data_IF_913871575252
#
_entry.id   IF_913871575252
#
_cell.length_a   1.000
_cell.length_b   1.000
_cell.length_c   1.000
_cell.angle_alpha   90.00
_cell.angle_beta   90.00
_cell.angle_gamma   90.00
#
_symmetry.space_group_name_H-M   'P 1'
#
loop_
_entity.id
_entity.type
_entity.pdbx_description
1 polymer ?
#
# COMPACT_ATOMS: atom_id res chain seq x y z
N UNK A 1 -14.49 39.45 -53.91
CA UNK A 1 -14.64 38.77 -54.81
C UNK A 1 -13.44 37.44 -53.92
N UNK A 2 -14.08 36.32 -53.79
CA UNK A 2 -13.31 35.14 -53.38
C UNK A 2 -11.84 34.68 -53.54
N UNK A 3 -11.19 33.99 -52.42
CA UNK A 3 -10.66 32.62 -52.17
C UNK A 3 -10.00 32.55 -51.22
N UNK A 4 -10.54 31.68 -49.96
CA UNK A 4 -10.22 30.31 -49.68
C UNK A 4 -8.57 29.87 -49.48
N UNK A 5 -8.08 29.30 -48.86
CA UNK A 5 -7.26 27.91 -48.45
C UNK A 5 -6.36 27.82 -46.93
N UNK A 6 -7.00 27.00 -46.33
CA UNK A 6 -6.23 26.44 -45.08
C UNK A 6 -4.80 25.63 -45.61
N UNK A 7 -3.90 25.98 -44.46
CA UNK A 7 -3.22 24.74 -43.59
C UNK A 7 -1.75 24.96 -43.39
N UNK A 8 -1.69 24.08 -41.96
CA UNK A 8 -0.63 23.76 -41.26
C UNK A 8 0.77 24.00 -41.75
N UNK A 9 1.65 24.87 -40.91
CA UNK A 9 3.03 24.82 -40.76
C UNK A 9 3.79 24.47 -39.39
N UNK A 10 3.82 23.32 -38.96
CA UNK A 10 4.56 22.82 -37.76
C UNK A 10 5.38 21.56 -38.41
N UNK A 11 6.64 22.06 -38.28
CA UNK A 11 8.07 21.43 -38.54
C UNK A 11 9.03 22.58 -37.95
N UNK A 12 10.20 21.95 -37.29
CA UNK A 12 10.62 20.07 -36.97
C UNK A 12 12.23 20.76 -36.39
N UNK A 13 12.55 20.37 -35.26
CA UNK A 13 14.08 20.23 -34.96
C UNK A 13 13.82 18.96 -34.13
N UNK A 14 14.61 18.27 -35.29
CA UNK A 14 15.21 16.92 -35.51
C UNK A 14 16.59 16.61 -34.72
N UNK A 15 17.27 16.64 -33.89
CA UNK A 15 18.85 16.59 -33.03
C UNK A 15 18.98 15.16 -33.57
N UNK A 16 19.67 14.76 -34.57
CA UNK A 16 19.99 13.52 -35.20
C UNK A 16 22.02 13.31 -34.64
N UNK A 17 21.19 12.11 -33.51
CA UNK A 17 22.64 11.69 -33.40
C UNK A 17 23.04 10.86 -34.01
N UNK A 18 24.31 10.78 -34.77
CA UNK A 18 24.89 9.62 -35.71
C UNK A 18 25.89 8.80 -34.89
N UNK A 19 26.01 7.08 -34.42
CA UNK A 19 26.82 6.51 -33.81
C UNK A 19 27.61 6.45 -35.15
N UNK A 20 28.30 6.48 -34.84
CA UNK A 20 30.05 5.84 -35.38
C UNK A 20 30.22 4.01 -35.03
N UNK A 21 30.29 3.38 -36.35
CA UNK A 21 29.96 2.35 -36.19
C UNK A 21 31.57 1.87 -36.58
N UNK A 22 32.72 1.20 -36.47
CA UNK A 22 34.09 0.51 -37.00
C UNK A 22 33.37 -0.48 -37.66
N UNK A 23 33.69 -0.59 -38.78
CA UNK A 23 33.89 -2.01 -39.75
C UNK A 23 34.92 -2.82 -39.16
N UNK A 24 34.21 -4.00 -38.43
CA UNK A 24 35.32 -5.67 -38.29
C UNK A 24 34.33 -5.98 -39.42
N UNK A 25 35.49 -6.90 -39.84
CA UNK A 25 35.13 -7.95 -41.48
C UNK A 25 35.51 -9.01 -40.88
N UNK A 26 34.79 -9.83 -39.74
CA UNK A 26 34.42 -11.65 -39.98
C UNK A 26 33.02 -11.79 -39.53
N UNK A 27 32.58 -13.41 -40.67
CA UNK A 27 30.91 -13.71 -40.50
C UNK A 27 31.34 -14.14 -39.18
N UNK A 28 29.62 -14.08 -38.35
CA UNK A 28 30.09 -14.35 -37.28
C UNK A 28 29.26 -16.18 -37.19
N UNK A 29 29.69 -17.19 -37.02
CA UNK A 29 28.87 -18.32 -36.79
C UNK A 29 27.26 -18.43 -36.21
N UNK A 30 26.98 -19.34 -36.27
CA UNK A 30 25.11 -19.40 -36.62
C UNK A 30 24.97 -20.18 -35.55
N UNK A 31 25.62 -19.91 -34.29
CA UNK A 31 24.73 -20.23 -33.02
C UNK A 31 25.75 -20.26 -31.88
N UNK A 32 25.33 -18.64 -32.00
CA UNK A 32 25.86 -17.99 -30.46
C UNK A 32 24.24 -17.52 -29.40
N UNK A 33 23.88 -18.09 -29.16
CA UNK A 33 22.70 -17.58 -27.81
C UNK A 33 23.47 -17.25 -26.62
N UNK A 34 23.32 -15.53 -26.41
CA UNK A 34 23.52 -14.83 -25.49
C UNK A 34 22.54 -14.70 -24.22
N UNK A 35 22.96 -14.91 -23.20
CA UNK A 35 22.19 -15.26 -22.05
C UNK A 35 21.67 -13.61 -21.71
N UNK A 36 20.08 -13.38 -21.86
CA UNK A 36 19.55 -12.34 -21.69
C UNK A 36 19.32 -11.66 -20.21
N UNK A 37 20.65 -12.93 -19.26
CA UNK A 37 20.61 -11.61 -17.63
C UNK A 37 21.33 -11.52 -17.64
N UNK A 38 22.70 -11.68 -18.52
CA UNK A 38 23.59 -10.51 -18.21
C UNK A 38 23.44 -9.31 -18.87
N UNK A 39 23.20 -9.15 -20.09
CA UNK A 39 22.63 -8.14 -20.37
C UNK A 39 21.47 -7.07 -19.61
N UNK A 40 20.14 -8.11 -18.95
CA UNK A 40 19.62 -7.00 -17.50
C UNK A 40 19.97 -6.30 -16.76
N UNK A 41 21.28 -7.28 -16.36
CA UNK A 41 22.08 -6.56 -14.96
C UNK A 41 22.56 -6.00 -15.55
N UNK A 42 23.26 -5.19 -16.65
CA UNK A 42 24.25 -4.32 -16.61
C UNK A 42 23.66 -3.39 -17.44
N UNK A 43 21.66 -3.29 -18.08
CA UNK A 43 21.07 -2.35 -17.91
C UNK A 43 20.53 -1.59 -16.38
N UNK A 44 20.20 -3.03 -15.41
CA UNK A 44 19.60 -2.48 -14.36
C UNK A 44 21.36 -1.70 -13.68
N UNK A 45 22.29 -1.59 -13.57
CA UNK A 45 23.43 -1.40 -13.23
C UNK A 45 23.18 0.12 -13.51
N UNK A 46 23.36 0.92 -15.27
CA UNK A 46 23.48 1.81 -15.97
C UNK A 46 22.46 2.78 -15.23
N UNK A 47 20.75 1.87 -14.86
CA UNK A 47 19.66 2.86 -14.64
C UNK A 47 19.82 3.42 -13.31
N UNK A 48 20.41 2.60 -12.45
CA UNK A 48 21.12 3.17 -10.91
C UNK A 48 21.88 3.78 -11.07
N UNK A 49 22.62 4.32 -11.93
CA UNK A 49 23.45 5.09 -12.36
C UNK A 49 23.13 6.66 -12.16
N UNK A 50 22.11 6.35 -13.64
CA UNK A 50 21.17 7.57 -14.11
C UNK A 50 20.42 8.06 -12.85
N UNK A 51 19.80 7.28 -11.98
CA UNK A 51 18.63 7.77 -11.14
C UNK A 51 19.23 8.20 -10.13
N UNK A 52 20.73 8.04 -9.93
CA UNK A 52 21.81 9.01 -8.73
C UNK A 52 21.72 10.09 -9.08
N UNK A 53 21.90 9.92 -10.80
CA UNK A 53 22.58 11.67 -11.53
C UNK A 53 20.74 12.09 -11.64
N UNK A 54 20.02 11.65 -11.82
CA UNK A 54 18.82 13.01 -11.34
C UNK A 54 17.87 12.88 -10.09
N UNK A 55 18.71 12.34 -8.96
CA UNK A 55 17.95 12.58 -7.68
C UNK A 55 19.21 13.90 -7.25
N UNK A 56 20.41 14.27 -7.73
CA UNK A 56 20.93 15.71 -7.41
C UNK A 56 21.02 16.82 -8.38
N UNK A 57 19.52 16.54 -9.42
CA UNK A 57 19.07 17.72 -10.26
C UNK A 57 18.15 17.98 -9.93
N UNK A 58 17.35 18.09 -8.86
CA UNK A 58 15.82 18.53 -8.57
C UNK A 58 15.74 19.79 -8.16
N UNK A 59 14.96 20.78 -8.36
CA UNK A 59 14.76 21.92 -7.60
C UNK A 59 14.53 21.92 -6.37
N UNK A 60 15.11 22.67 -5.30
CA UNK A 60 14.61 22.64 -3.79
C UNK A 60 13.75 23.47 -3.93
N UNK A 61 12.45 23.22 -3.96
CA UNK A 61 11.17 24.67 -3.72
C UNK A 61 10.96 24.28 -2.25
N UNK A 62 11.38 25.41 -1.64
CA UNK A 62 10.81 25.71 0.00
C UNK A 62 9.87 26.45 -0.22
N UNK A 63 8.79 25.83 0.02
CA UNK A 63 7.18 26.24 0.39
C UNK A 63 6.95 25.58 1.91
N UNK A 64 6.18 26.34 2.87
CA UNK A 64 6.06 25.95 3.87
C UNK A 64 5.26 24.47 3.98
N UNK A 65 5.40 23.29 3.87
CA UNK A 65 5.08 22.04 4.03
C UNK A 65 4.20 21.86 5.21
N UNK A 66 3.14 22.48 6.00
CA UNK A 66 2.76 22.44 7.37
C UNK A 66 2.12 20.39 6.76
N UNK A 67 2.20 19.80 7.67
CA UNK A 67 2.18 18.27 7.96
C UNK A 67 1.76 17.57 6.96
N UNK A 68 1.74 17.28 5.68
CA UNK A 68 0.91 16.31 4.58
C UNK A 68 0.43 15.13 4.80
N UNK A 69 1.52 14.55 5.83
CA UNK A 69 1.60 13.24 6.46
C UNK A 69 1.11 12.92 7.76
N UNK A 70 0.21 12.30 8.43
CA UNK A 70 0.22 12.43 9.46
C UNK A 70 1.09 11.38 10.24
N UNK A 71 2.17 11.24 11.03
CA UNK A 71 2.53 10.43 11.75
C UNK A 71 1.46 10.13 12.48
N UNK A 72 0.76 9.09 12.79
CA UNK A 72 -0.10 8.40 13.66
C UNK A 72 1.08 7.76 14.85
N UNK A 73 1.02 8.05 15.77
CA UNK A 73 1.74 7.54 17.28
C UNK A 73 1.50 5.98 17.25
N UNK A 74 2.67 5.26 16.34
CA UNK A 74 2.58 3.74 16.91
C UNK A 74 2.23 3.32 17.43
N UNK A 75 1.14 2.31 17.39
CA UNK A 75 0.49 1.06 17.91
C UNK A 75 1.60 1.06 18.98
N UNK A 76 0.99 1.75 20.57
CA UNK A 76 1.81 1.59 21.15
C UNK A 76 1.45 0.48 22.48
N UNK A 77 1.93 -0.83 21.92
CA UNK A 77 1.93 -1.84 22.80
C UNK A 77 2.77 -1.73 23.61
N UNK A 78 2.66 -0.86 24.57
CA UNK A 78 2.78 -1.28 26.22
C UNK A 78 3.46 -2.29 26.79
N UNK A 79 4.81 -2.67 25.81
CA UNK A 79 5.29 -4.13 26.04
C UNK A 79 6.40 -4.43 24.71
N UNK A 80 7.58 -4.58 24.93
CA UNK A 80 8.87 -4.73 24.29
C UNK A 80 9.07 -5.91 23.77
N UNK A 81 7.65 -6.39 22.27
CA UNK A 81 7.53 -7.81 22.43
C UNK A 81 6.60 -7.76 20.93
N UNK A 82 5.72 -7.09 20.88
CA UNK A 82 4.96 -6.98 18.93
C UNK A 82 4.87 -6.49 18.06
N UNK A 83 5.85 -5.28 17.92
CA UNK A 83 6.48 -4.10 16.97
C UNK A 83 6.59 -5.38 15.14
N UNK A 84 6.83 -6.78 15.60
CA UNK A 84 7.13 -7.17 14.34
C UNK A 84 5.95 -8.06 13.92
N UNK A 85 4.62 -8.22 13.92
CA UNK A 85 3.81 -9.17 14.04
C UNK A 85 2.92 -8.94 13.13
N UNK A 86 3.10 -9.59 11.80
CA UNK A 86 2.10 -9.37 9.96
C UNK A 86 0.59 -9.16 11.28
N UNK A 87 -0.39 -8.52 10.51
CA UNK A 87 -1.63 -8.22 10.80
C UNK A 87 -2.23 -9.88 10.29
N UNK A 88 -3.01 -10.68 11.31
CA UNK A 88 -3.61 -11.83 11.10
C UNK A 88 -4.87 -11.37 9.87
N UNK A 89 -5.11 -13.07 9.49
CA UNK A 89 -5.65 -12.58 8.32
C UNK A 89 -7.25 -12.57 9.10
N UNK A 90 -8.33 -11.97 7.89
CA UNK A 90 -9.67 -11.75 8.67
C UNK A 90 -10.33 -12.68 8.99
N UNK A 91 -10.12 -14.20 8.67
CA UNK A 91 -10.73 -15.31 9.34
C UNK A 91 -9.91 -16.31 9.26
N UNK A 92 -10.04 -18.10 9.81
CA UNK A 92 -9.85 -19.13 10.35
C UNK A 92 -9.46 -19.87 8.74
N UNK A 93 -9.90 -19.82 7.78
CA UNK A 93 -10.31 -20.53 6.77
C UNK A 93 -9.07 -20.52 5.92
N UNK A 94 -8.44 -21.85 5.16
CA UNK A 94 -7.71 -21.65 4.38
C UNK A 94 -7.16 -21.69 3.34
N UNK A 95 -6.44 -21.01 3.28
CA UNK A 95 -5.52 -20.28 1.66
C UNK A 95 -5.17 -20.95 1.02
N UNK A 96 -4.66 -21.05 -0.07
CA UNK A 96 -3.25 -21.55 -1.20
C UNK A 96 -2.55 -21.23 -0.68
N UNK A 97 -1.74 -21.95 -0.57
CA UNK A 97 0.10 -21.52 -0.34
C UNK A 97 0.59 -21.38 -1.18
N UNK A 98 1.31 -20.25 -1.48
CA UNK A 98 2.35 -19.37 -2.25
C UNK A 98 2.96 -20.31 -3.10
N UNK A 99 3.40 -21.83 -3.25
CA UNK A 99 3.84 -22.76 -4.03
C UNK A 99 2.76 -23.13 -5.02
N UNK A 100 1.46 -23.22 -4.38
CA UNK A 100 0.28 -23.69 -5.24
C UNK A 100 0.02 -22.76 -6.20
N UNK A 101 -0.02 -21.57 -5.84
CA UNK A 101 -0.29 -20.61 -6.80
C UNK A 101 0.70 -20.29 -7.99
N UNK A 102 1.60 -20.29 -7.14
CA UNK A 102 2.91 -20.13 -8.45
C UNK A 102 2.84 -21.29 -8.98
N UNK A 103 2.39 -22.73 -9.15
CA UNK A 103 2.26 -23.84 -10.30
C UNK A 103 0.95 -23.68 -11.20
N UNK A 104 -0.02 -22.72 -10.27
CA UNK A 104 -1.46 -22.84 -10.95
C UNK A 104 -1.38 -21.75 -12.25
N UNK A 105 -2.05 -22.41 -12.99
CA UNK A 105 -2.38 -22.25 -14.71
C UNK A 105 -4.02 -21.47 -15.19
N UNK A 106 -5.04 -21.92 -13.81
CA UNK A 106 -6.24 -21.10 -13.83
C UNK A 106 -6.40 -19.91 -13.51
N UNK A 107 -7.61 -19.50 -13.01
CA UNK A 107 -7.69 -18.30 -12.48
C UNK A 107 -8.03 -18.19 -11.48
N UNK A 108 -6.56 -18.04 -10.45
CA UNK A 108 -6.04 -18.10 -9.22
C UNK A 108 -8.04 -17.84 -7.93
N UNK A 109 -8.71 -17.17 -8.32
CA UNK A 109 -9.90 -17.09 -7.31
C UNK A 109 -10.34 -18.35 -7.18
N UNK A 110 -10.33 -19.24 -8.22
CA UNK A 110 -10.67 -20.54 -8.29
C UNK A 110 -10.53 -21.66 -7.61
N UNK A 111 -8.92 -21.16 -6.91
CA UNK A 111 -8.76 -22.06 -5.89
C UNK A 111 -9.12 -21.60 -4.24
N UNK A 112 -9.88 -20.60 -4.14
CA UNK A 112 -9.88 -19.90 -2.99
C UNK A 112 -11.74 -19.78 -2.48
N UNK A 113 -11.84 -20.79 -1.91
CA UNK A 113 -13.22 -21.33 -1.11
C UNK A 113 -13.85 -20.31 -0.11
N UNK A 114 -12.77 -19.83 0.72
CA UNK A 114 -13.25 -18.59 1.57
C UNK A 114 -14.03 -17.65 0.98
N UNK A 115 -14.85 -17.17 1.52
CA UNK A 115 -15.53 -15.84 1.34
C UNK A 115 -16.26 -15.15 2.65
N UNK A 116 -15.99 -15.27 3.96
CA UNK A 116 -15.78 -14.68 5.06
C UNK A 116 -15.60 -13.32 4.92
N UNK A 117 -16.39 -12.39 5.49
CA UNK A 117 -16.72 -10.69 5.12
C UNK A 117 -17.32 -10.32 4.05
N UNK A 118 -17.80 -11.53 3.00
CA UNK A 118 -17.69 -10.78 1.60
C UNK A 118 -19.50 -11.20 1.54
N UNK A 119 -19.99 -12.41 2.26
CA UNK A 119 -21.24 -12.92 2.48
C UNK A 119 -22.38 -11.73 3.17
N UNK A 120 -22.26 -10.28 3.04
CA UNK A 120 -23.55 -9.68 4.11
C UNK A 120 -24.21 -8.66 2.76
N UNK A 121 -25.07 -9.48 1.99
CA UNK A 121 -26.28 -8.64 1.60
C UNK A 121 -27.03 -7.54 1.45
N UNK A 122 -26.96 -7.33 2.93
CA UNK A 122 -27.77 -5.93 3.25
C UNK A 122 -26.53 -4.96 3.12
N UNK A 123 -24.82 -4.84 3.27
CA UNK A 123 -23.90 -4.32 2.88
C UNK A 123 -23.45 -4.22 1.28
N UNK A 124 -23.49 -5.46 0.81
CA UNK A 124 -22.44 -5.67 -0.49
C UNK A 124 -23.31 -4.51 -1.60
N UNK A 125 -22.28 -3.41 -2.01
CA UNK A 125 -23.00 -2.70 -2.88
C UNK A 125 -21.45 -1.78 -3.51
N UNK A 126 -21.42 -2.02 -5.11
CA UNK A 126 -20.66 -1.50 -6.13
C UNK A 126 -20.96 -0.90 -7.07
N UNK A 127 -20.45 0.43 -6.45
CA UNK A 127 -20.62 1.57 -7.83
C UNK A 127 -19.93 1.78 -8.50
N UNK A 128 -18.14 1.11 -8.48
CA UNK A 128 -17.59 1.13 -9.41
C UNK A 128 -16.96 0.16 -9.47
N UNK A 129 -16.30 -0.76 -11.02
CA UNK A 129 -15.34 -1.29 -11.13
C UNK A 129 -13.75 -1.37 -11.88
N UNK A 130 -12.80 -2.57 -11.66
CA UNK A 130 -11.65 -2.23 -12.15
C UNK A 130 -11.88 -1.51 -13.60
N UNK A 131 -10.53 -0.68 -13.93
CA UNK A 131 -10.93 -0.21 -15.41
C UNK A 131 -9.34 -0.73 -15.98
N UNK A 132 -9.71 -2.23 -17.01
CA UNK A 132 -8.96 -2.85 -17.96
C UNK A 132 -8.01 -1.94 -18.65
N UNK A 133 -6.99 -1.79 -18.29
CA UNK A 133 -6.21 -1.11 -19.22
C UNK A 133 -5.26 -2.22 -20.08
N UNK A 134 -5.37 -1.96 -21.55
CA UNK A 134 -4.73 -3.37 -22.63
C UNK A 134 -3.45 -3.25 -22.19
N UNK A 135 -2.45 -2.22 -21.45
CA UNK A 135 -0.81 -1.89 -21.63
C UNK A 135 -0.47 -2.65 -20.40
N UNK A 136 -1.42 -2.54 -19.37
CA UNK A 136 -1.23 -3.27 -17.82
C UNK A 136 -0.76 -4.75 -18.17
N UNK A 137 0.32 -5.30 -17.24
CA UNK A 137 0.31 -6.66 -16.76
C UNK A 137 -0.74 -7.05 -16.06
N UNK A 138 -2.30 -6.93 -16.00
CA UNK A 138 -2.49 -7.09 -15.12
C UNK A 138 -4.10 -7.88 -15.74
N UNK A 139 -5.06 -9.15 -14.89
CA UNK A 139 -5.85 -9.40 -15.83
C UNK A 139 -7.13 -9.42 -15.07
N UNK A 140 -8.54 -8.95 -15.04
CA UNK A 140 -9.53 -8.46 -14.50
C UNK A 140 -10.10 -9.19 -14.51
N UNK A 141 -11.03 -10.01 -13.83
CA UNK A 141 -12.67 -11.06 -13.82
C UNK A 141 -13.33 -10.45 -13.00
N UNK A 142 -14.61 -9.95 -13.28
CA UNK A 142 -15.62 -8.66 -12.17
C UNK A 142 -14.85 -8.00 -11.66
N UNK A 143 -14.39 -8.47 -10.14
CA UNK A 143 -14.20 -7.97 -9.08
C UNK A 143 -12.31 -8.22 -8.70
N UNK A 144 -12.14 -9.19 -9.42
CA UNK A 144 -10.72 -9.72 -9.11
C UNK A 144 -9.77 -9.10 -10.27
N UNK A 145 -8.29 -8.45 -9.52
CA UNK A 145 -7.42 -8.41 -10.56
C UNK A 145 -6.56 -9.31 -9.51
N UNK A 146 -5.92 -10.12 -11.04
CA UNK A 146 -4.28 -10.58 -10.90
C UNK A 146 -3.30 -10.11 -11.51
N UNK A 147 -2.39 -9.24 -10.94
CA UNK A 147 -1.66 -8.87 -11.47
C UNK A 147 -0.24 -9.87 -11.78
N UNK A 148 0.65 -9.45 -12.81
CA UNK A 148 1.38 -10.41 -13.03
C UNK A 148 1.16 -11.58 -13.67
N UNK A 149 0.38 -11.86 -14.22
CA UNK A 149 -0.32 -13.66 -14.18
C UNK A 149 1.03 -14.49 -14.56
N UNK A 150 1.53 -14.48 -15.52
CA UNK A 150 2.40 -15.08 -15.23
C UNK A 150 4.63 -15.13 -15.00
N UNK A 151 4.32 -13.43 -14.88
CA UNK A 151 5.92 -13.62 -14.34
C UNK A 151 5.59 -11.48 -14.08
N UNK A 152 6.68 -11.47 -13.22
CA UNK A 152 6.50 -9.61 -13.16
C UNK A 152 8.32 -8.92 -13.66
N UNK A 153 7.36 -7.96 -14.25
CA UNK A 153 9.00 -7.35 -14.71
C UNK A 153 8.73 -5.80 -13.97
N UNK A 154 7.84 -5.19 -12.91
CA UNK A 154 8.25 -4.44 -12.60
C UNK A 154 6.80 -3.92 -11.80
N UNK A 155 6.22 -2.60 -11.90
CA UNK A 155 5.29 -2.57 -11.20
C UNK A 155 3.87 -2.00 -11.91
N UNK A 156 2.81 -2.96 -11.81
CA UNK A 156 1.40 -2.49 -12.62
C UNK A 156 0.57 -2.24 -11.72
N UNK A 157 -0.30 -1.24 -12.36
CA UNK A 157 -0.96 0.27 -11.47
C UNK A 157 -2.58 -0.64 -12.06
N UNK A 158 -3.55 -0.53 -11.49
CA UNK A 158 -5.04 -0.53 -11.86
C UNK A 158 -5.47 0.13 -11.35
N UNK A 159 -6.44 1.26 -11.69
CA UNK A 159 -7.57 1.96 -11.30
C UNK A 159 -9.11 2.11 -11.87
N UNK A 160 -10.08 2.33 -10.93
CA UNK A 160 -11.26 2.17 -11.28
C UNK A 160 -11.71 2.74 -12.23
N UNK A 161 -12.46 2.71 -12.72
CA UNK A 161 -13.18 3.35 -13.92
C UNK A 161 -14.35 4.45 -13.69
N UNK A 162 -14.48 4.56 -12.49
CA UNK A 162 -15.31 5.80 -12.02
C UNK A 162 -14.75 6.64 -11.25
N UNK A 163 -14.79 8.05 -12.13
CA UNK A 163 -14.20 8.73 -10.57
C UNK A 163 -14.48 8.64 -9.88
N UNK A 164 -14.14 9.02 -8.10
CA UNK A 164 -14.82 9.12 -6.95
C UNK A 164 -15.25 10.74 -6.96
N UNK A 165 -16.65 11.04 -6.58
CA UNK A 165 -16.92 12.55 -7.18
C UNK A 165 -16.45 13.25 -5.99
N UNK A 166 -16.50 14.39 -6.31
CA UNK A 166 -16.42 15.98 -5.17
C UNK A 166 -17.53 15.54 -4.15
N UNK A 167 -17.21 15.94 -3.12
CA UNK A 167 -18.42 16.64 -1.86
C UNK A 167 -19.26 15.40 -1.01
N UNK A 168 -18.76 14.20 -2.02
CA UNK A 168 -19.26 13.09 -1.39
C UNK A 168 -18.32 12.20 -0.48
N UNK A 169 -18.64 11.10 0.24
CA UNK A 169 -17.96 10.34 1.38
C UNK A 169 -17.87 8.79 0.59
N UNK A 170 -16.62 8.52 0.15
CA UNK A 170 -16.40 7.16 -0.66
C UNK A 170 -15.77 5.81 0.35
N UNK A 171 -16.30 4.94 0.43
CA UNK A 171 -16.08 3.44 1.02
C UNK A 171 -15.64 2.44 0.23
N UNK A 172 -14.91 1.77 0.07
CA UNK A 172 -14.72 0.43 -0.52
C UNK A 172 -13.65 -0.59 0.37
N UNK A 173 -14.07 -1.51 0.08
CA UNK A 173 -12.80 -2.62 0.12
C UNK A 173 -12.48 -4.04 -0.39
N UNK A 174 -11.28 -3.96 -0.28
CA UNK A 174 -10.41 -5.13 -1.12
C UNK A 174 -10.15 -6.18 -0.45
N UNK A 175 -10.02 -7.50 -0.73
CA UNK A 175 -9.70 -8.41 0.04
C UNK A 175 -8.53 -9.12 -0.93
N UNK A 176 -8.01 -9.21 -0.21
CA UNK A 176 -5.94 -9.83 -0.20
C UNK A 176 -6.15 -11.48 -0.60
N UNK A 177 -6.09 -11.74 -1.08
CA UNK A 177 -6.23 -13.34 -2.11
C UNK A 177 -5.11 -14.43 -2.11
N UNK A 178 -4.20 -13.98 -2.27
CA UNK A 178 -2.71 -14.40 -2.05
C UNK A 178 -1.66 -13.45 -0.87
N UNK A 179 -0.72 -14.67 -0.74
CA UNK A 179 0.57 -13.93 -0.34
C UNK A 179 0.95 -12.70 -0.98
N UNK A 180 1.22 -11.47 -0.41
CA UNK A 180 2.03 -10.69 -0.33
C UNK A 180 3.38 -10.75 -0.39
N UNK A 181 4.23 -10.29 -1.85
CA UNK A 181 5.73 -10.16 -2.00
C UNK A 181 6.37 -9.30 -2.77
N UNK A 182 7.65 -9.37 -2.61
CA UNK A 182 7.78 -8.38 -3.76
C UNK A 182 8.59 -6.54 -3.19
N UNK A 183 9.00 -6.03 -4.04
CA UNK A 183 8.84 -4.29 -3.92
C UNK A 183 8.05 -3.90 -2.66
N UNK A 184 6.56 -3.81 -3.61
CA UNK A 184 5.45 -3.17 -2.97
C UNK A 184 4.23 -3.84 -3.20
N UNK A 185 3.59 -3.87 -2.61
CA UNK A 185 1.97 -4.06 -3.05
C UNK A 185 1.22 -2.66 -2.17
N UNK A 186 0.47 -1.90 -3.35
CA UNK A 186 -0.10 -0.17 -2.53
C UNK A 186 -1.63 -0.89 -2.84
N UNK A 187 -2.46 0.09 -1.61
CA UNK A 187 -3.40 0.45 -2.15
C UNK A 187 -4.12 2.04 -1.70
N UNK A 188 -4.86 2.74 -2.40
CA UNK A 188 -5.12 4.16 -2.27
C UNK A 188 -6.11 4.69 -3.33
N UNK A 189 -5.19 6.03 -3.66
CA UNK A 189 -5.94 6.87 -4.87
C UNK A 189 -4.74 7.48 -5.60
N UNK A 190 -5.44 8.21 -6.85
CA UNK A 190 -4.30 8.49 -8.03
C UNK A 190 -5.39 9.56 -9.09
N UNK A 191 -4.56 10.63 -9.38
CA UNK A 191 -5.27 11.39 -10.64
C UNK A 191 -5.64 11.04 -11.92
N UNK A 192 -6.53 11.12 -12.46
CA UNK A 192 -6.39 10.91 -13.92
C UNK A 192 -5.27 11.33 -15.16
N UNK A 193 -3.80 12.04 -14.59
CA UNK A 193 -3.13 12.57 -14.44
C UNK A 193 -1.79 11.45 -14.35
N UNK A 194 -2.15 10.65 -13.11
CA UNK A 194 -0.80 9.13 -13.14
C UNK A 194 -1.37 8.34 -14.48
N UNK A 195 0.33 8.32 -14.75
CA UNK A 195 0.80 7.54 -15.83
C UNK A 195 0.74 6.06 -15.44
N UNK A 196 0.11 5.46 -15.57
CA UNK A 196 -0.56 3.90 -14.98
C UNK A 196 0.60 2.99 -15.64
N UNK A 197 1.11 3.47 -16.60
CA UNK A 197 2.54 2.81 -17.03
C UNK A 197 3.64 2.92 -17.23
N UNK A 198 3.85 3.95 -16.22
CA UNK A 198 5.11 4.28 -16.21
C UNK A 198 6.42 3.84 -15.19
N UNK A 199 5.96 2.42 -14.45
CA UNK A 199 6.77 1.70 -14.10
C UNK A 199 6.60 0.17 -14.35
N UNK A 200 6.42 -0.26 -15.60
CA UNK A 200 5.89 -1.12 -16.04
C UNK A 200 7.50 -2.29 -16.17
N UNK A 201 8.53 -1.37 -15.74
CA UNK A 201 9.90 -2.24 -16.06
C UNK A 201 10.53 -1.62 -14.49
N UNK A 202 9.86 -1.57 -13.93
CA UNK A 202 10.46 -0.68 -12.74
C UNK A 202 9.94 -1.62 -10.87
N UNK A 203 10.50 -2.03 -10.30
CA UNK A 203 9.94 -2.50 -9.41
C UNK A 203 10.34 -1.15 -8.30
N UNK A 204 9.10 -0.34 -8.37
CA UNK A 204 8.96 0.22 -7.23
C UNK A 204 7.47 0.41 -6.31
N UNK A 205 7.84 1.06 -5.04
CA UNK A 205 6.29 1.77 -4.74
C UNK A 205 5.88 2.63 -5.71
N UNK A 206 4.47 2.10 -6.04
CA UNK A 206 4.42 3.52 -7.52
C UNK A 206 3.68 4.52 -6.84
N UNK A 207 2.52 4.12 -6.04
CA UNK A 207 1.83 4.55 -5.61
C UNK A 207 2.14 5.97 -4.08
N UNK A 208 1.83 6.78 -5.22
CA UNK A 208 2.80 8.27 -4.00
C UNK A 208 3.83 8.41 -4.30
N UNK A 209 4.86 8.03 -5.39
CA UNK A 209 6.18 8.58 -6.01
C UNK A 209 6.23 10.00 -6.77
N UNK A 210 5.08 10.49 -6.91
CA UNK A 210 4.71 11.62 -7.61
C UNK A 210 3.67 12.17 -6.61
N UNK A 211 3.22 13.78 -6.86
CA UNK A 211 1.98 14.68 -6.66
C UNK A 211 1.05 14.03 -6.74
N UNK A 212 0.95 13.03 -7.78
CA UNK A 212 -0.42 12.61 -8.67
C UNK A 212 -1.01 11.17 -7.60
N UNK A 213 -0.63 10.77 -6.83
CA UNK A 213 -0.99 9.77 -5.77
C UNK A 213 -0.21 9.69 -4.61
N UNK A 214 -1.61 8.83 -4.11
CA UNK A 214 -1.09 8.48 -2.25
C UNK A 214 -1.81 6.84 -2.33
N UNK A 215 -0.56 6.07 -1.46
CA UNK A 215 -0.56 5.21 -1.62
C UNK A 215 0.00 4.40 0.08
N UNK A 216 -1.10 3.17 0.12
CA UNK A 216 -0.44 2.52 1.31
C UNK A 216 -0.30 1.10 1.04
N UNK A 217 1.06 0.82 1.70
CA UNK A 217 1.71 -0.46 1.34
C UNK A 217 1.56 -1.18 2.11
N UNK A 218 1.63 -2.60 1.91
CA UNK A 218 1.38 -3.91 2.58
C UNK A 218 2.48 -3.84 3.66
N UNK A 219 3.32 -3.24 3.37
CA UNK A 219 4.94 -2.85 4.64
C UNK A 219 4.13 -2.04 5.80
N UNK A 220 2.52 -1.32 5.60
CA UNK A 220 2.46 -0.96 6.74
C UNK A 220 2.99 0.73 7.03
N UNK A 221 3.59 1.24 5.66
CA UNK A 221 4.05 2.91 5.33
C UNK A 221 2.67 3.38 4.28
N UNK A 222 3.00 4.14 4.78
CA UNK A 222 1.82 5.30 3.54
C UNK A 222 2.95 6.40 2.78
N UNK A 223 2.87 6.47 1.61
CA UNK A 223 3.22 7.05 0.84
C UNK A 223 2.90 8.73 -0.35
N UNK A 224 3.40 9.98 -0.18
CA UNK A 224 2.98 10.71 -1.12
C UNK A 224 4.20 11.82 -1.24
N UNK A 225 4.07 12.27 -2.54
CA UNK A 225 5.39 13.06 -3.25
C UNK A 225 6.96 12.59 -3.18
N UNK A 226 7.14 11.35 -2.74
CA UNK A 226 8.39 10.60 -2.77
C UNK A 226 8.74 10.00 -1.16
N UNK A 227 7.81 11.00 0.02
CA UNK A 227 7.91 10.78 0.96
C UNK A 227 6.83 10.01 1.80
N UNK A 228 7.65 9.04 2.83
CA UNK A 228 6.79 7.99 3.08
C UNK A 228 6.99 7.84 4.87
N UNK A 229 6.33 7.55 5.37
CA UNK A 229 6.26 7.30 6.81
C UNK A 229 5.43 6.21 7.53
N UNK A 230 5.78 5.41 8.27
CA UNK A 230 4.97 4.57 9.02
C UNK A 230 3.97 4.82 9.46
N UNK A 231 2.61 4.07 9.41
CA UNK A 231 1.38 4.20 9.68
C UNK A 231 0.36 3.11 10.50
N UNK A 232 1.14 1.90 9.16
CA UNK A 232 -0.02 0.70 10.24
C UNK A 232 0.84 -0.54 10.19
N UNK A 233 0.21 -1.63 10.57
CA UNK A 233 1.10 -2.98 10.61
C UNK A 233 1.21 -3.50 9.17
N UNK A 234 2.28 -4.22 9.19
CA UNK A 234 2.51 -4.98 7.98
C UNK A 234 1.31 -6.37 7.96
N UNK A 235 0.79 -6.41 6.77
CA UNK A 235 -0.76 -7.23 6.33
C UNK A 235 -0.57 -8.07 5.01
N UNK A 236 -0.90 -9.03 4.64
CA UNK A 236 -0.76 -10.32 3.65
C UNK A 236 -1.82 -10.60 3.42
N UNK A 237 -1.99 -12.32 2.77
CA UNK A 237 -3.17 -13.46 2.56
C UNK A 237 -4.33 -13.30 3.76
N UNK A 238 -5.56 -12.89 2.75
CA UNK A 238 -6.62 -14.00 3.90
C UNK A 238 -7.18 -11.87 4.65
N UNK A 239 -6.58 -10.67 4.75
CA UNK A 239 -6.64 -9.61 5.14
C UNK A 239 -7.65 -8.86 4.05
N UNK A 240 -8.39 -7.95 5.19
CA UNK A 240 -9.43 -6.91 4.10
C UNK A 240 -8.60 -5.20 4.58
N UNK A 241 -8.32 -5.04 3.59
CA UNK A 241 -8.47 -3.55 3.28
C UNK A 241 -9.37 -2.81 3.21
N UNK A 242 -9.98 -1.92 3.89
CA UNK A 242 -10.78 -0.59 3.66
C UNK A 242 -10.03 0.49 3.26
N UNK A 243 -11.02 1.29 2.86
CA UNK A 243 -10.45 2.69 2.53
C UNK A 243 -11.65 3.66 2.26
N UNK A 244 -11.61 4.66 3.19
CA UNK A 244 -12.49 5.85 3.07
C UNK A 244 -11.61 6.83 2.70
N UNK A 245 -11.70 7.67 1.79
CA UNK A 245 -12.09 8.97 1.61
C UNK A 245 -13.41 10.21 1.23
N UNK A 246 -12.55 11.10 2.57
CA UNK A 246 -13.69 12.30 2.61
C UNK A 246 -13.37 13.20 1.57
N UNK A 247 -13.90 13.58 0.39
CA UNK A 247 -13.90 14.45 -0.61
C UNK A 247 -14.37 15.54 -0.47
N UNK A 248 -15.02 16.42 1.04
CA UNK A 248 -15.47 17.43 1.21
C UNK A 248 -14.57 17.66 2.45
N UNK A 249 -13.55 17.02 3.37
CA UNK A 249 -13.12 17.19 4.27
C UNK A 249 -11.09 17.19 3.42
N UNK A 250 -11.06 16.45 2.34
CA UNK A 250 -9.97 16.18 1.68
C UNK A 250 -8.82 14.92 2.57
N UNK A 251 -9.52 14.06 3.21
CA UNK A 251 -9.02 12.97 4.49
C UNK A 251 -9.64 11.79 3.56
N UNK A 252 -8.15 10.93 3.86
CA UNK A 252 -7.94 9.92 3.50
C UNK A 252 -7.59 8.92 4.79
N UNK A 253 -8.25 7.90 4.69
CA UNK A 253 -8.03 6.60 5.89
C UNK A 253 -8.14 5.28 5.61
N UNK A 254 -7.19 4.71 5.65
CA UNK A 254 -7.15 3.03 6.00
C UNK A 254 -7.53 2.12 6.73
N UNK A 255 -8.24 1.16 6.57
CA UNK A 255 -8.93 0.08 7.69
C UNK A 255 -8.34 -1.12 6.98
N UNK A 256 -7.85 -1.58 8.03
CA UNK A 256 -7.06 -3.70 8.47
C UNK A 256 -8.21 -4.11 9.24
N UNK A 257 -9.19 -5.34 8.55
CA UNK A 257 -10.18 -6.04 8.94
C UNK A 257 -11.38 -5.29 9.92
N UNK A 258 -11.86 -4.56 8.96
CA UNK A 258 -12.08 -3.79 9.20
C UNK A 258 -11.93 -2.43 10.58
N UNK A 259 -11.07 -2.44 11.39
CA UNK A 259 -10.35 -1.16 12.16
C UNK A 259 -9.69 -0.48 11.94
N UNK A 260 -10.10 0.48 11.29
CA UNK A 260 -9.35 2.34 11.39
C UNK A 260 -8.05 2.37 11.91
N UNK A 261 -7.47 2.30 11.05
CA UNK A 261 -5.89 2.90 11.07
C UNK A 261 -6.03 4.52 11.96
N UNK A 262 -6.57 5.28 11.15
CA UNK A 262 -6.86 7.01 11.71
C UNK A 262 -6.50 7.09 10.52
N UNK A 263 -6.92 8.79 10.19
CA UNK A 263 -6.68 9.82 9.31
C UNK A 263 -4.79 9.38 8.56
N UNK A 264 -4.90 8.93 7.39
CA UNK A 264 -3.70 8.92 6.63
C UNK A 264 -3.16 10.07 5.79
N UNK A 265 -4.01 10.88 5.69
CA UNK A 265 -3.65 11.92 4.46
C UNK A 265 -4.86 12.77 5.03
N UNK A 266 -4.97 14.73 4.99
CA UNK A 266 -5.31 15.10 5.50
C UNK A 266 -5.59 16.45 4.19
N UNK A 267 -4.56 16.03 3.14
CA UNK A 267 -4.16 17.22 1.96
C UNK A 267 -4.87 16.49 0.27
N UNK A 268 -5.40 15.65 0.60
CA UNK A 268 -6.54 15.93 -0.72
C UNK A 268 -7.25 16.77 -1.11
N UNK A 269 -6.92 17.03 -2.65
CA UNK A 269 -7.82 17.76 -3.41
C UNK A 269 -8.85 17.98 -3.49
N UNK A 270 -9.78 19.00 -2.87
CA UNK A 270 -10.99 18.79 -2.75
C UNK A 270 -11.98 19.53 -3.94
N UNK A 271 -11.17 19.77 -5.19
CA UNK A 271 -11.24 20.89 -6.45
C UNK A 271 -12.31 19.82 -7.19
N UNK A 272 -13.18 20.09 -7.61
CA UNK A 272 -14.30 19.03 -8.38
C UNK A 272 -13.86 18.96 -9.77
N UNK A 273 -13.04 19.70 -10.25
CA UNK A 273 -12.35 19.38 -11.05
C UNK A 273 -11.69 18.58 -11.79
N UNK A 274 -10.97 18.22 -10.24
CA UNK A 274 -9.76 16.97 -10.30
C UNK A 274 -10.62 15.59 -10.29
N UNK A 275 -10.15 14.65 -10.57
CA UNK A 275 -10.74 13.42 -11.10
C UNK A 275 -9.81 12.25 -9.62
N UNK A 276 -10.37 12.21 -9.15
CA UNK A 276 -9.68 11.31 -8.29
C UNK A 276 -10.60 9.52 -8.30
N UNK A 277 -9.39 8.84 -8.56
CA UNK A 277 -9.78 6.85 -9.37
C UNK A 277 -9.07 6.41 -8.21
N UNK A 278 -9.92 5.41 -7.34
CA UNK A 278 -9.26 4.25 -6.34
C UNK A 278 -8.43 3.37 -7.39
N UNK A 279 -7.02 3.02 -6.47
CA UNK A 279 -5.84 1.96 -7.48
C UNK A 279 -5.36 1.63 -6.23
N UNK A 280 -4.86 0.34 -6.80
CA UNK A 280 -3.86 -0.24 -6.48
C UNK A 280 -2.95 -0.63 -7.65
N UNK A 281 -1.49 -0.78 -6.92
CA UNK A 281 -0.60 -1.39 -7.26
C UNK A 281 0.18 -2.81 -6.94
N UNK A 282 0.81 -3.69 -7.46
CA UNK A 282 2.20 -4.52 -7.62
C UNK A 282 2.46 -5.09 -8.36
N UNK A 283 4.19 -5.25 -7.00
CA UNK A 283 5.23 -5.84 -8.16
C UNK A 283 4.90 -7.45 -7.59
N UNK A 284 4.33 -8.22 -7.52
CA UNK A 284 3.95 -9.09 -7.01
C UNK A 284 3.29 -10.13 -8.20
N UNK A 285 4.34 -10.86 -8.51
CA UNK A 285 3.64 -11.80 -9.93
C UNK A 285 2.18 -12.61 -8.93
N UNK A 286 1.72 -13.06 -9.75
CA UNK A 286 0.23 -13.98 -9.44
C UNK A 286 -0.10 -13.36 -7.98
N UNK A 287 -0.29 -11.94 -8.00
CA UNK A 287 -1.07 -11.23 -6.53
C UNK A 287 -2.21 -11.11 -7.32
N UNK A 288 -3.28 -11.52 -6.30
CA UNK A 288 -4.64 -11.51 -6.59
C UNK A 288 -5.35 -10.66 -5.48
N UNK A 289 -6.54 -9.65 -5.54
CA UNK A 289 -6.77 -8.58 -5.19
C UNK A 289 -8.29 -8.54 -5.78
N UNK A 290 -8.95 -8.85 -4.21
CA UNK A 290 -10.94 -8.57 -4.84
C UNK A 290 -11.42 -7.19 -4.62
N UNK A 291 -12.69 -6.75 -5.26
CA UNK A 291 -13.27 -5.70 -4.48
C UNK A 291 -14.58 -6.44 -4.27
N UNK A 292 -14.63 -5.79 -2.87
CA UNK A 292 -15.77 -6.51 -2.14
C UNK A 292 -16.96 -6.03 -1.86
N UNK A 293 -16.69 -4.32 -1.81
CA UNK A 293 -17.31 -2.91 -1.63
C UNK A 293 -17.29 -1.46 -2.12
N UNK A 294 -17.58 -1.07 -3.04
CA UNK A 294 -17.66 0.49 -3.54
C UNK A 294 -19.00 1.02 -3.29
N UNK A 295 -18.90 1.71 -2.13
CA UNK A 295 -20.52 2.41 -1.84
C UNK A 295 -19.68 4.00 -1.44
N UNK A 296 -21.16 5.32 -2.01
CA UNK A 296 -20.28 6.68 -1.85
C UNK A 296 -21.49 7.01 -1.86
N UNK A 297 -21.00 7.88 -0.50
CA UNK A 297 -22.40 8.47 0.36
C UNK A 297 -22.54 10.46 0.13
N UNK A 298 -23.78 10.92 0.28
CA UNK A 298 -24.10 12.17 -0.48
C UNK A 298 -23.72 12.68 1.40
N UNK A 299 -22.65 13.89 1.00
CA UNK A 299 -22.50 14.41 3.07
C UNK A 299 -24.06 14.99 3.57
N UNK A 300 -24.10 14.70 4.23
CA UNK A 300 -25.74 14.73 4.84
C UNK A 300 -25.82 15.70 6.05
N UNK A 301 -26.93 15.94 6.65
CA UNK A 301 -26.96 15.62 8.51
C UNK A 301 -27.10 14.76 9.43
N UNK A 302 -27.69 13.46 8.57
CA UNK A 302 -27.66 12.18 9.22
C UNK A 302 -26.47 11.36 8.46
N UNK A 303 -25.70 11.33 8.32
CA UNK A 303 -24.23 10.93 8.01
C UNK A 303 -23.14 11.77 9.01
N UNK A 304 -23.53 12.95 9.08
CA UNK A 304 -22.68 13.85 10.34
C UNK A 304 -23.16 13.29 11.88
N UNK A 305 -24.42 13.35 11.70
CA UNK A 305 -24.86 12.81 13.01
C UNK A 305 -24.31 11.08 13.71
N UNK A 306 -24.21 10.64 12.45
CA UNK A 306 -24.19 8.66 12.53
C UNK A 306 -22.67 8.78 13.24
N UNK A 307 -21.86 9.60 12.24
CA UNK A 307 -20.13 9.80 12.27
C UNK A 307 -19.90 10.46 13.35
N UNK A 308 -20.45 11.04 14.53
CA UNK A 308 -20.26 11.75 15.55
C UNK A 308 -20.69 10.31 16.56
N UNK A 309 -21.97 10.28 16.33
CA UNK A 309 -22.63 8.53 16.85
C UNK A 309 -21.75 7.62 17.39
N UNK A 310 -21.43 7.30 16.27
CA UNK A 310 -20.73 5.78 16.31
C UNK A 310 -19.41 6.44 17.01
N UNK A 311 -18.36 7.16 17.54
CA UNK A 311 -17.58 7.65 18.67
C UNK A 311 -17.99 7.76 20.16
N UNK A 312 -19.01 7.37 20.21
CA UNK A 312 -19.58 7.40 21.34
C UNK A 312 -20.55 5.65 21.77
N UNK A 313 -19.75 4.31 22.08
CA UNK A 313 -20.15 2.66 22.12
C UNK A 313 -21.47 2.69 22.74
N UNK A 314 -21.55 3.40 23.63
CA UNK A 314 -23.05 3.30 24.43
C UNK A 314 -24.25 3.65 23.33
N UNK A 315 -24.11 4.74 22.69
CA UNK A 315 -25.14 5.25 21.98
C UNK A 315 -25.30 4.36 20.64
N UNK A 316 -24.07 3.79 20.26
CA UNK A 316 -23.90 2.93 19.07
C UNK A 316 -24.78 1.56 19.80
N UNK A 317 -24.45 1.06 20.81
CA UNK A 317 -25.47 -0.07 21.11
C UNK A 317 -26.93 0.39 21.20
N UNK A 318 -27.29 1.24 21.87
CA UNK A 318 -28.39 1.77 22.01
C UNK A 318 -29.10 1.83 20.78
N UNK A 319 -29.05 2.42 19.37
CA UNK A 319 -28.94 2.20 18.36
C UNK A 319 -28.92 1.04 17.61
N UNK A 320 -28.58 -0.09 18.00
CA UNK A 320 -28.46 -1.28 16.99
C UNK A 320 -30.32 -2.09 17.78
N UNK A 321 -30.27 -1.60 18.64
CA UNK A 321 -31.87 -1.82 19.59
C UNK A 321 -32.79 -1.66 18.55
N UNK A 322 -32.81 -0.37 18.05
CA UNK A 322 -33.95 0.18 17.00
C UNK A 322 -34.24 0.11 15.93
N UNK A 323 -35.03 -1.18 16.14
CA UNK A 323 -35.56 -1.46 14.56
C UNK A 323 -36.18 -0.47 13.79
N UNK A 324 -36.23 0.73 13.70
CA UNK A 324 -36.49 2.11 12.56
C UNK A 324 -35.50 2.40 12.27
N UNK A 325 -34.35 2.24 12.57
CA UNK A 325 -33.28 3.13 12.65
C UNK A 325 -31.94 2.06 11.81
N UNK A 326 -32.16 0.79 11.73
CA UNK A 326 -31.87 -0.31 10.78
C UNK A 326 -31.24 -0.20 9.71
N UNK A 327 -32.10 0.68 8.81
CA UNK A 327 -31.57 1.27 7.32
C UNK A 327 -30.31 2.32 7.73
N UNK A 328 -30.79 2.78 8.79
CA UNK A 328 -29.14 4.01 8.72
C UNK A 328 -27.75 2.85 9.24
N UNK A 329 -28.28 2.45 9.93
CA UNK A 329 -26.58 0.88 9.87
C UNK A 329 -26.46 0.49 9.23
N UNK A 330 -27.28 0.47 8.46
CA UNK A 330 -27.20 -0.69 6.87
C UNK A 330 -26.38 0.69 5.74
N UNK A 331 -26.49 1.55 5.65
CA UNK A 331 -26.50 2.46 4.54
C UNK A 331 -24.88 3.57 5.25
N UNK A 332 -24.65 3.28 6.45
CA UNK A 332 -23.43 3.53 6.69
C UNK A 332 -22.59 2.69 7.41
N UNK A 333 -22.82 1.77 7.58
CA UNK A 333 -21.53 0.31 8.39
C UNK A 333 -20.90 0.53 8.06
N UNK A 334 -19.87 1.03 7.23
CA UNK A 334 -18.27 1.12 7.16
C UNK A 334 -18.23 1.88 8.46
N UNK A 335 -18.13 3.06 9.34
CA UNK A 335 -18.13 3.49 10.22
C UNK A 335 -18.63 3.04 11.32
N UNK A 336 -19.34 1.83 10.99
CA UNK A 336 -19.45 1.06 12.23
C UNK A 336 -19.33 -0.22 12.33
N UNK A 337 -18.31 -0.79 11.51
CA UNK A 337 -18.22 -2.17 10.78
C UNK A 337 -18.41 -3.47 11.65
N UNK A 338 -19.02 -3.95 10.98
CA UNK A 338 -19.46 -5.58 12.47
C UNK A 338 -17.94 -6.10 12.32
N UNK A 339 -17.41 -6.39 13.27
CA UNK A 339 -15.94 -6.44 13.55
C UNK A 339 -15.97 -8.01 13.65
N UNK A 340 -15.73 -9.04 12.87
CA UNK A 340 -15.02 -10.60 13.10
C UNK A 340 -13.67 -10.70 12.94
N UNK A 341 -13.55 -12.17 13.93
CA UNK A 341 -12.40 -12.16 14.04
C UNK A 341 -11.57 -13.75 13.75
N UNK A 342 -10.50 -14.17 13.13
CA UNK A 342 -10.12 -15.34 13.13
C UNK A 342 -9.98 -15.56 14.74
N UNK A 343 -10.04 -16.85 15.39
CA UNK A 343 -9.57 -17.03 16.57
C UNK A 343 -8.57 -16.58 17.41
N UNK A 344 -7.09 -16.78 16.02
CA UNK A 344 -6.17 -16.50 16.79
C UNK A 344 -5.96 -14.62 17.40
N UNK A 345 -7.14 -13.86 16.92
CA UNK A 345 -6.56 -12.18 16.85
C UNK A 345 -7.68 -12.03 18.30
N UNK A 346 -8.30 -12.87 19.30
CA UNK A 346 -9.18 -12.58 20.09
C UNK A 346 -7.75 -12.37 21.37
N UNK A 347 -6.40 -13.02 21.48
CA UNK A 347 -5.89 -12.39 22.32
C UNK A 347 -5.29 -10.73 22.27
N UNK A 348 -5.58 -10.20 21.69
CA UNK A 348 -5.30 -9.28 21.03
C UNK A 348 -6.43 -7.78 21.21
N UNK A 349 -7.32 -8.38 22.14
CA UNK A 349 -8.65 -7.66 21.90
C UNK A 349 -8.56 -6.48 22.88
N UNK A 350 -7.83 -6.64 23.97
CA UNK A 350 -7.75 -5.91 25.66
C UNK A 350 -6.99 -4.25 25.12
N UNK A 351 -5.90 -4.39 24.73
CA UNK A 351 -4.98 -3.23 23.90
C UNK A 351 -5.52 -1.79 23.04
N UNK A 352 -6.41 -2.56 22.76
CA UNK A 352 -6.56 -1.35 21.17
C UNK A 352 -7.92 -0.98 21.21
N UNK A 353 -9.19 -0.90 21.84
CA UNK A 353 -10.37 -0.38 22.03
C UNK A 353 -10.41 1.20 22.89
N UNK A 354 -9.22 1.40 23.56
CA UNK A 354 -8.81 2.32 24.39
C UNK A 354 -8.22 3.52 23.88
N UNK A 355 -6.99 3.35 22.74
CA UNK A 355 -6.32 4.05 21.80
C UNK A 355 -7.26 5.22 21.02
N UNK A 356 -8.16 4.29 20.08
CA UNK A 356 -8.20 5.38 18.91
C UNK A 356 -9.50 6.06 19.52
N UNK A 357 -9.90 6.29 20.79
CA UNK A 357 -11.39 7.15 21.57
C UNK A 357 -10.37 7.96 22.42
N UNK A 358 -9.53 7.33 23.13
CA UNK A 358 -8.37 8.82 23.52
C UNK A 358 -8.08 9.91 22.60
N UNK A 359 -7.37 9.74 21.75
CA UNK A 359 -6.20 10.48 20.48
C UNK A 359 -7.26 12.14 20.67
N UNK A 360 -8.31 12.20 20.67
CA UNK A 360 -9.01 13.65 20.61
C UNK A 360 -8.83 14.11 22.11
N UNK A 361 -8.73 13.64 22.96
CA UNK A 361 -8.39 14.52 24.46
C UNK A 361 -7.36 15.62 24.62
N UNK A 362 -6.05 14.97 24.19
CA UNK A 362 -4.65 15.30 24.68
C UNK A 362 -4.07 16.47 23.28
N UNK A 363 -4.55 17.00 22.80
CA UNK A 363 -4.27 17.85 22.08
C UNK A 363 -4.03 19.70 22.12
N UNK A 364 -4.50 19.59 23.68
CA UNK A 364 -4.66 20.85 24.48
C UNK A 364 -3.40 21.50 25.51
N UNK A 365 -2.39 20.51 25.34
CA UNK A 365 -1.34 20.88 26.10
C UNK A 365 0.35 20.25 26.11
N UNK A 366 0.78 20.89 24.69
CA UNK A 366 2.11 21.50 24.82
C UNK A 366 2.42 21.85 23.76
N UNK A 367 2.54 23.32 23.86
CA UNK A 367 3.38 24.36 23.49
C UNK A 367 4.47 23.94 23.82
N UNK A 368 5.53 23.29 22.63
CA UNK A 368 7.14 23.06 23.06
C UNK A 368 7.61 23.94 22.58
N UNK A 369 8.58 25.01 23.32
CA UNK A 369 9.09 26.16 23.65
C UNK A 369 10.48 26.11 22.75
N UNK A 370 10.51 25.91 21.46
CA UNK A 370 11.77 26.55 20.79
C UNK A 370 12.90 27.13 21.62
N UNK A 371 14.04 27.00 21.75
CA UNK A 371 15.27 27.66 22.52
C UNK A 371 16.32 26.99 21.76
N UNK A 372 17.05 28.25 20.79
CA UNK A 372 18.34 27.85 20.42
C UNK A 372 19.53 28.06 21.79
N UNK A 373 20.31 27.28 21.51
CA UNK A 373 21.69 28.27 22.17
C UNK A 373 22.64 26.75 22.27
N UNK A 374 23.78 27.05 21.42
CA UNK A 374 25.26 26.89 21.50
C UNK A 374 26.01 25.58 21.64
N UNK A 375 26.54 25.13 21.37
CA UNK A 375 28.37 24.34 20.85
C UNK A 375 28.90 23.88 22.20
N UNK A 376 29.60 22.81 21.48
CA UNK A 376 30.87 21.88 21.78
C UNK A 376 30.33 21.00 22.91
N UNK A 377 30.97 19.49 22.95
CA UNK A 377 31.96 18.84 22.75
C UNK A 377 32.74 18.21 22.22
N UNK A 378 33.76 17.39 22.01
CA UNK A 378 34.25 16.48 21.34
C UNK A 378 35.09 15.92 22.36
N UNK A 379 34.27 14.51 23.32
CA UNK A 379 35.38 13.52 23.56
C UNK A 379 34.05 12.64 24.45
N UNK A 380 34.68 11.46 24.39
CA UNK A 380 34.08 10.34 25.24
C UNK A 380 33.92 9.12 24.40
N UNK A 381 34.88 8.69 23.76
CA UNK A 381 35.07 6.63 23.16
C UNK A 381 36.19 6.63 24.26
N UNK A 382 35.80 5.21 24.97
CA UNK A 382 36.40 4.99 25.57
C UNK A 382 36.28 5.11 27.31
N UNK A 383 34.99 5.05 27.96
CA UNK A 383 34.99 4.56 29.30
C UNK A 383 34.17 3.18 29.37
N UNK A 384 34.25 2.12 30.00
CA UNK A 384 33.56 1.10 30.54
C UNK A 384 33.98 -0.32 29.66
N UNK A 385 35.38 -0.26 29.10
CA UNK A 385 36.35 -1.49 29.42
C UNK A 385 36.29 -2.07 30.95
N UNK A 386 36.14 -2.77 30.89
CA UNK A 386 36.86 -4.16 32.83
C UNK A 386 35.64 -4.04 33.55
N UNK A 387 34.79 -5.18 33.82
CA UNK A 387 34.78 -5.64 34.77
C UNK A 387 34.47 -7.38 34.58
N UNK A 388 35.58 -8.08 34.48
CA UNK A 388 35.03 -9.43 35.08
C UNK A 388 34.74 -9.72 36.24
N UNK A 389 33.96 -10.96 36.88
CA UNK A 389 33.90 -11.18 37.72
C UNK A 389 33.80 -12.84 37.28
N UNK A 390 34.93 -13.56 37.82
CA UNK A 390 34.78 -15.24 37.51
C UNK A 390 33.93 -16.01 38.86
N UNK A 391 33.17 -17.14 38.82
CA UNK A 391 33.17 -18.15 39.69
C UNK A 391 32.67 -18.89 39.00
N UNK A 392 33.30 -20.38 39.49
CA UNK A 392 33.77 -21.86 39.31
C UNK A 392 32.40 -22.60 38.47
N UNK A 393 33.27 -23.27 38.03
CA UNK A 393 32.83 -25.01 37.38
C UNK A 393 32.06 -25.74 38.16
N UNK A 394 30.97 -26.45 37.83
CA UNK A 394 31.17 -28.11 37.81
C UNK A 394 30.77 -28.45 36.72
N UNK A 395 31.74 -29.92 36.54
CA UNK A 395 31.46 -30.81 35.22
C UNK A 395 30.68 -31.65 35.08
N UNK A 396 29.81 -31.94 33.88
CA UNK A 396 29.79 -33.48 33.51
C UNK A 396 29.43 -33.60 32.13
N UNK A 397 30.43 -34.22 31.91
CA UNK A 397 30.49 -34.67 30.38
C UNK A 397 29.01 -35.10 29.94
N UNK A 398 28.51 -35.34 28.57
CA UNK A 398 27.47 -36.04 28.37
C UNK A 398 27.14 -35.41 26.44
N UNK A 399 28.15 -36.30 25.49
CA UNK A 399 27.79 -36.45 24.19
C UNK A 399 26.50 -36.32 23.83
N UNK A 400 25.93 -35.71 22.98
CA UNK A 400 24.90 -36.05 22.29
C UNK A 400 24.74 -35.16 21.14
N UNK A 401 25.92 -35.82 19.77
CA UNK A 401 24.94 -35.45 18.01
C UNK A 401 23.66 -34.66 17.67
N UNK A 402 23.53 -33.17 17.57
CA UNK A 402 23.26 -33.04 16.89
C UNK A 402 23.88 -32.09 15.14
N UNK A 403 23.75 -32.93 14.27
CA UNK A 403 24.00 -32.40 12.71
C UNK A 403 23.33 -31.10 12.76
N UNK A 404 24.23 -30.31 11.64
CA UNK A 404 23.65 -29.46 10.28
C UNK A 404 22.09 -29.62 10.20
N UNK A 405 21.94 -28.15 9.69
CA UNK A 405 20.96 -27.29 9.01
C UNK A 405 21.12 -25.90 8.71
N UNK A 406 21.79 -25.07 8.47
CA UNK A 406 21.58 -23.42 8.22
C UNK A 406 22.56 -23.48 6.93
N UNK A 407 22.69 -23.90 5.81
CA UNK A 407 22.80 -23.14 4.39
C UNK A 407 22.37 -23.78 3.56
N UNK A 408 21.56 -23.32 2.18
CA UNK A 408 21.32 -23.64 1.01
C UNK A 408 19.62 -23.16 0.85
N UNK A 409 19.06 -21.95 0.26
CA UNK A 409 18.12 -21.30 0.30
C UNK A 409 18.64 -20.20 -1.13
N UNK A 410 19.39 -19.68 -1.52
CA UNK A 410 19.90 -19.62 -2.92
C UNK A 410 20.47 -20.60 -3.80
N UNK A 411 19.53 -20.93 -4.63
CA UNK A 411 19.95 -21.23 -6.24
C UNK A 411 18.86 -22.34 -6.32
N UNK A 412 17.68 -21.61 -7.04
CA UNK A 412 16.65 -22.63 -8.04
C UNK A 412 15.63 -21.15 -8.63
N UNK A 413 15.82 -20.69 -9.54
CA UNK A 413 15.77 -20.91 -11.09
C UNK A 413 16.16 -20.65 -12.33
N UNK A 414 17.13 -20.81 -13.13
CA UNK A 414 17.18 -19.84 -14.24
C UNK A 414 15.26 -20.07 -15.27
#
# INVERSE_FOLDING_TARGET
AFKTGQLLSLLTHSVAFTFYVPRTKRPLPSNWKFPAQQTANWLIQQQQQQHLHNRQNMPHNNHNDDEILIAHPCYRANGYSRLSSICPAYCDCEFPKTTAVAGYKGHIPDMIKCRCGEDDPATHTIHWNWHECSESDTIIKGQDVTFHPTYSQGTAVVRGDQPLTAGMLHFWEMRVLTALSGTDVMFGIGTDKFDLTQFKFHFVSALGTNSQSWGFSYEGKIRHNGVHLKYGQKFSQGCIVGVLLDRMRGQLEFFLNRRSLGVAYCNIPNDPQLKLYPMVCSTAAKSCIRLMNATSQVECLQLRAFRALVKQPKALEELRQLPGLKTILRNYWFLAPPVRYSRESKSNEYDMLDEAVLSSKTRLSRKHKYKDDDFADINDLYTNAHKIAVHHQHDSEDELVLSEYFDEYFNYLF
#
